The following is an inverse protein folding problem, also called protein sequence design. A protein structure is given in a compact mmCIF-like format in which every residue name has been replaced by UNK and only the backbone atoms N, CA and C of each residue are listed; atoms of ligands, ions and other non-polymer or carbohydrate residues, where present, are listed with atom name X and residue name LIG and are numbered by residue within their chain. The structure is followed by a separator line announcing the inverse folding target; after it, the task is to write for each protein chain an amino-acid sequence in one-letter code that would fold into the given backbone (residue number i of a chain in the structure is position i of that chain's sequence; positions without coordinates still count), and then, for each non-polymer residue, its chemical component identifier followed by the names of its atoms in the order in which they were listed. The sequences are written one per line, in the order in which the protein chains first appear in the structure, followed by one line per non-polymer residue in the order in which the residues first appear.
data_IF_815482018616
#
_entry.id   IF_815482018616
#
_cell.length_a   1.000
_cell.length_b   1.000
_cell.length_c   1.000
_cell.angle_alpha   90.00
_cell.angle_beta   90.00
_cell.angle_gamma   90.00
#
_symmetry.space_group_name_H-M   'P 1'
#
loop_
_entity.id
_entity.type
_entity.pdbx_description
1 polymer ?
#
# COMPACT_ATOMS: atom_id res chain seq x y z
N UNK A 1 -24.90 -0.44 -16.48
CA UNK A 1 -23.76 -0.08 -16.10
C UNK A 1 -23.92 -1.21 -14.67
N UNK A 2 -25.03 -1.13 -13.56
CA UNK A 2 -24.96 -1.89 -12.76
C UNK A 2 -24.35 -3.57 -12.40
N UNK A 3 -25.04 -4.02 -13.42
CA UNK A 3 -25.14 -5.54 -13.91
C UNK A 3 -23.80 -5.94 -14.39
N UNK A 4 -22.70 -4.38 -15.34
CA UNK A 4 -21.33 -4.58 -15.60
C UNK A 4 -20.71 -4.55 -14.30
N UNK A 5 -20.67 -3.79 -13.76
CA UNK A 5 -19.58 -3.86 -12.58
C UNK A 5 -19.45 -5.39 -11.94
N UNK A 6 -21.07 -5.68 -11.59
CA UNK A 6 -21.20 -7.04 -10.82
C UNK A 6 -20.43 -8.16 -11.12
N UNK A 7 -20.71 -8.34 -12.78
CA UNK A 7 -20.17 -8.72 -13.58
C UNK A 7 -19.20 -9.13 -13.21
N UNK A 8 -18.31 -8.33 -13.55
CA UNK A 8 -16.84 -7.81 -13.86
C UNK A 8 -16.31 -8.48 -11.94
N UNK A 9 -17.01 -8.00 -11.70
CA UNK A 9 -16.51 -8.49 -9.85
C UNK A 9 -16.43 -10.34 -9.92
N UNK A 10 -17.75 -10.80 -10.11
CA UNK A 10 -17.59 -11.92 -10.12
C UNK A 10 -16.64 -13.01 -11.11
N UNK A 11 -16.43 -11.97 -12.23
CA UNK A 11 -15.47 -12.54 -12.83
C UNK A 11 -13.96 -12.64 -12.44
N UNK A 12 -13.56 -11.63 -11.68
CA UNK A 12 -12.26 -11.25 -10.87
C UNK A 12 -12.52 -12.57 -9.68
N UNK A 13 -13.60 -12.87 -9.54
CA UNK A 13 -13.60 -14.20 -8.09
C UNK A 13 -13.74 -12.84 -7.11
N UNK A 14 -14.00 -11.77 -6.90
CA UNK A 14 -14.38 -10.74 -5.87
C UNK A 14 -15.69 -11.51 -5.05
N UNK A 15 -16.70 -12.01 -5.13
CA UNK A 15 -17.49 -12.46 -4.36
C UNK A 15 -17.13 -14.50 -3.84
N UNK A 16 -16.21 -14.32 -3.51
CA UNK A 16 -15.24 -15.66 -3.11
C UNK A 16 -14.57 -15.37 -1.96
N UNK A 17 -15.27 -15.90 -0.57
CA UNK A 17 -15.27 -15.54 0.75
C UNK A 17 -14.67 -16.65 1.25
N UNK A 18 -14.05 -16.58 2.54
CA UNK A 18 -13.81 -17.69 3.41
C UNK A 18 -14.33 -18.77 3.26
N UNK A 19 -13.96 -20.25 4.26
CA UNK A 19 -14.28 -21.22 4.79
C UNK A 19 -15.44 -21.02 5.28
N UNK A 20 -15.97 -21.57 5.30
CA UNK A 20 -17.85 -21.43 6.64
C UNK A 20 -17.13 -21.46 8.31
N UNK A 21 -15.98 -22.31 8.33
CA UNK A 21 -15.33 -22.36 9.42
C UNK A 21 -14.03 -20.87 9.90
N UNK A 22 -14.21 -20.39 9.33
CA UNK A 22 -12.83 -19.62 9.23
C UNK A 22 -13.39 -17.89 9.47
N UNK A 23 -14.64 -17.74 9.55
CA UNK A 23 -15.14 -16.38 9.29
C UNK A 23 -15.40 -15.95 10.29
N UNK A 24 -16.14 -14.47 10.60
CA UNK A 24 -16.39 -14.13 11.87
C UNK A 24 -17.94 -13.75 11.62
N UNK A 25 -18.76 -13.74 12.89
CA UNK A 25 -19.44 -13.39 13.31
C UNK A 25 -20.45 -12.12 12.78
N UNK A 26 -19.78 -11.18 13.18
CA UNK A 26 -19.74 -9.58 12.53
C UNK A 26 -20.39 -10.14 10.77
N UNK A 27 -19.94 -10.65 10.10
CA UNK A 27 -19.56 -10.97 8.90
C UNK A 27 -21.49 -10.97 8.57
N UNK A 28 -21.74 -11.94 8.96
CA UNK A 28 -22.76 -12.51 8.71
C UNK A 28 -24.17 -11.25 7.67
N UNK A 29 -23.81 -9.99 7.87
CA UNK A 29 -24.58 -8.68 7.33
C UNK A 29 -24.32 -8.27 5.66
N UNK A 30 -22.80 -8.82 5.45
CA UNK A 30 -22.47 -8.69 3.72
C UNK A 30 -22.42 -10.28 3.16
N UNK A 31 -23.00 -11.11 4.29
CA UNK A 31 -22.61 -12.46 3.25
C UNK A 31 -24.21 -12.91 2.95
N UNK A 32 -24.03 -13.77 1.78
CA UNK A 32 -25.45 -13.95 1.02
C UNK A 32 -25.93 -15.59 1.48
N UNK A 33 -24.80 -16.26 1.00
CA UNK A 33 -25.24 -17.81 1.21
C UNK A 33 -23.40 -18.48 1.51
N UNK A 34 -23.47 -19.54 1.64
CA UNK A 34 -22.33 -20.91 1.63
C UNK A 34 -22.80 -21.63 0.39
N UNK A 35 -21.55 -21.79 -0.48
CA UNK A 35 -21.70 -22.80 -1.40
C UNK A 35 -20.11 -23.52 -1.42
N UNK A 36 -20.34 -25.01 -1.59
CA UNK A 36 -19.56 -26.00 -1.47
C UNK A 36 -18.40 -25.55 -0.27
N UNK A 37 -19.19 -25.23 1.17
CA UNK A 37 -18.50 -25.09 2.40
C UNK A 37 -17.61 -23.64 2.37
N UNK A 38 -18.10 -22.34 1.39
CA UNK A 38 -16.82 -20.94 1.24
C UNK A 38 -18.55 -20.07 0.94
N UNK A 39 -17.77 -19.24 2.10
CA UNK A 39 -19.14 -18.00 2.15
C UNK A 39 -18.88 -17.00 0.60
N UNK A 40 -20.35 -16.54 0.16
CA UNK A 40 -20.21 -15.83 -0.93
C UNK A 40 -20.63 -14.69 -0.48
N UNK A 41 -19.72 -13.45 -0.39
CA UNK A 41 -19.90 -12.44 -0.54
C UNK A 41 -21.00 -11.51 -1.43
N UNK A 42 -22.17 -10.41 -0.74
CA UNK A 42 -23.15 -10.01 -1.27
C UNK A 42 -22.42 -8.69 -1.82
N UNK A 43 -22.17 -9.08 -3.48
CA UNK A 43 -21.84 -7.75 -4.38
C UNK A 43 -22.75 -6.51 -4.14
N UNK A 44 -23.89 -6.73 -4.09
CA UNK A 44 -24.69 -5.43 -4.12
C UNK A 44 -24.59 -4.85 -2.90
N UNK A 45 -24.09 -5.25 -1.85
CA UNK A 45 -23.53 -4.43 -0.69
C UNK A 45 -22.05 -3.89 -1.05
N UNK A 46 -21.25 -4.40 -1.66
CA UNK A 46 -19.97 -4.14 -2.05
C UNK A 46 -20.34 -2.94 -3.09
N UNK A 47 -20.99 -2.75 -3.87
CA UNK A 47 -21.08 -1.94 -4.76
C UNK A 47 -21.58 -0.60 -3.90
N UNK A 48 -22.49 -0.66 -3.40
CA UNK A 48 -23.12 0.57 -2.73
C UNK A 48 -22.02 1.18 -1.03
N UNK A 49 -21.21 -0.19 -0.58
CA UNK A 49 -19.60 0.54 0.05
C UNK A 49 -18.81 0.99 -0.85
N UNK A 50 -18.37 0.57 -2.14
CA UNK A 50 -17.59 1.18 -3.04
C UNK A 50 -17.86 2.59 -3.43
N UNK A 51 -19.66 3.08 -3.73
CA UNK A 51 -20.22 4.38 -4.30
C UNK A 51 -19.74 5.18 -2.66
N UNK A 52 -19.81 4.84 -1.60
CA UNK A 52 -19.49 5.80 -0.34
C UNK A 52 -18.00 6.18 -0.32
N UNK A 53 -17.18 5.18 -0.57
CA UNK A 53 -15.51 5.12 -0.25
C UNK A 53 -15.04 5.39 -1.33
N UNK A 54 -15.82 5.95 -2.62
CA UNK A 54 -15.69 6.91 -3.91
C UNK A 54 -15.51 8.01 -3.68
N UNK A 55 -17.00 8.63 -2.95
CA UNK A 55 -17.34 10.21 -2.94
C UNK A 55 -16.56 10.15 -1.62
N UNK A 56 -16.38 9.56 -1.03
CA UNK A 56 -15.86 10.16 0.76
C UNK A 56 -13.93 10.37 -0.47
N UNK A 57 -13.43 9.57 -0.74
CA UNK A 57 -12.04 10.08 -1.36
C UNK A 57 -12.21 11.26 -2.56
N UNK A 58 -13.00 11.46 -2.91
CA UNK A 58 -13.31 12.41 -4.12
C UNK A 58 -13.58 13.76 -3.49
N UNK A 59 -13.81 13.92 -2.12
CA UNK A 59 -14.24 15.06 -1.40
C UNK A 59 -13.02 15.41 -0.88
N UNK A 60 -12.30 14.13 -0.16
CA UNK A 60 -10.78 14.60 0.13
C UNK A 60 -10.07 15.09 -0.67
N UNK A 61 -10.13 14.81 -1.87
CA UNK A 61 -9.25 15.08 -3.06
C UNK A 61 -9.47 16.47 -3.36
N UNK A 62 -10.82 17.20 -2.93
CA UNK A 62 -11.51 18.80 -3.54
C UNK A 62 -10.42 19.27 -2.19
N UNK A 63 -10.72 18.73 -1.42
CA UNK A 63 -9.94 19.18 -0.44
C UNK A 63 -8.64 19.25 -0.21
N UNK A 64 -7.98 19.43 -0.72
CA UNK A 64 -6.00 18.96 -1.01
C UNK A 64 -5.44 18.00 -0.09
N UNK A 65 -6.36 17.25 0.62
CA UNK A 65 -6.13 16.09 1.24
C UNK A 65 -5.10 14.99 0.88
N UNK A 66 -4.25 14.34 1.55
CA UNK A 66 -3.28 13.03 0.93
C UNK A 66 -4.19 12.25 1.42
N UNK A 67 -3.74 11.08 0.38
CA UNK A 67 -4.05 9.91 0.69
C UNK A 67 -3.14 8.74 0.76
N UNK A 68 -3.76 7.94 1.16
CA UNK A 68 -2.04 7.02 1.03
C UNK A 68 -2.77 5.69 1.13
N UNK A 69 -2.35 5.05 -0.26
CA UNK A 69 -2.74 3.91 -0.32
C UNK A 69 -1.78 2.68 0.09
N UNK A 70 -2.53 1.56 1.01
CA UNK A 70 -2.03 0.57 1.00
C UNK A 70 -2.45 -0.87 0.78
N UNK A 71 -1.29 -1.52 0.55
CA UNK A 71 -1.75 -3.22 -0.11
C UNK A 71 -0.32 -4.11 -0.50
N UNK A 72 -0.38 -4.52 1.02
CA UNK A 72 0.89 -4.95 0.94
C UNK A 72 0.64 -7.10 0.59
N UNK A 73 0.03 -6.95 0.32
CA UNK A 73 -0.64 -8.21 -0.25
C UNK A 73 -0.56 -8.27 -1.53
N UNK A 74 0.39 -9.39 -2.00
CA UNK A 74 0.94 -9.67 -3.40
C UNK A 74 0.16 -9.80 -4.92
N UNK A 75 -1.21 -9.82 -4.83
CA UNK A 75 -1.77 -9.07 -5.58
C UNK A 75 -2.84 -8.37 -5.73
N UNK A 76 -2.70 -7.16 -4.74
CA UNK A 76 -2.70 -6.02 -4.63
C UNK A 76 -1.51 -5.23 -4.68
N UNK A 77 -0.30 -5.53 -4.88
CA UNK A 77 1.26 -4.51 -5.04
C UNK A 77 1.11 -3.65 -5.98
N UNK A 78 0.86 -4.01 -7.53
CA UNK A 78 0.82 -3.23 -8.33
C UNK A 78 -0.30 -2.64 -8.54
N UNK A 79 -1.76 -3.00 -8.65
CA UNK A 79 -2.67 -2.50 -8.38
C UNK A 79 -2.94 -0.99 -7.78
N UNK A 80 -1.96 -1.29 -6.50
CA UNK A 80 -1.94 0.06 -5.63
C UNK A 80 -0.87 1.00 -6.17
N UNK A 81 0.24 0.67 -6.54
CA UNK A 81 1.48 1.00 -7.04
C UNK A 81 1.11 2.29 -8.21
N UNK A 82 0.27 1.60 -9.32
CA UNK A 82 0.10 2.26 -10.62
C UNK A 82 -1.84 2.83 -10.26
N UNK A 83 -2.35 2.57 -9.05
CA UNK A 83 -3.15 3.72 -8.68
C UNK A 83 -2.39 5.02 -7.98
N UNK A 84 -2.07 4.76 -7.45
CA UNK A 84 -0.78 5.72 -6.32
C UNK A 84 -0.23 7.34 -7.44
N UNK A 85 0.55 6.28 -8.37
CA UNK A 85 1.51 7.01 -9.33
C UNK A 85 0.92 7.77 -10.41
N UNK A 86 -0.38 7.42 -11.04
CA UNK A 86 -1.56 7.84 -11.78
C UNK A 86 -2.58 8.75 -11.06
N UNK A 87 -2.31 9.24 -9.57
CA UNK A 87 -3.31 10.29 -8.94
C UNK A 87 -2.04 11.16 -8.31
N UNK A 88 -0.92 10.67 -8.33
CA UNK A 88 -0.07 11.50 -7.69
C UNK A 88 -0.05 11.73 -5.62
N UNK A 89 -0.55 10.36 -5.54
CA UNK A 89 -0.56 9.65 -4.13
C UNK A 89 0.08 8.73 -4.09
N UNK A 90 0.37 8.65 -2.21
CA UNK A 90 1.79 8.08 -1.27
C UNK A 90 0.99 6.32 -1.63
N UNK A 91 1.86 5.69 -1.53
CA UNK A 91 1.36 3.92 -1.44
C UNK A 91 2.23 3.62 -0.50
N UNK A 92 2.02 2.11 0.24
CA UNK A 92 2.91 1.10 0.45
C UNK A 92 2.19 -0.02 0.41
N UNK A 93 3.00 -0.74 -0.93
CA UNK A 93 2.98 -2.35 -1.26
C UNK A 93 3.62 -3.23 -1.26
N UNK A 94 4.61 -3.25 -0.60
CA UNK A 94 5.34 -4.07 -0.02
C UNK A 94 5.20 -4.22 1.58
N UNK A 95 5.87 -3.74 2.50
CA UNK A 95 5.51 -4.32 3.77
C UNK A 95 5.09 -2.93 4.99
N UNK A 96 4.13 -2.95 5.48
CA UNK A 96 3.87 -2.06 6.36
C UNK A 96 4.83 -2.25 7.66
N UNK A 97 5.54 -1.02 7.76
CA UNK A 97 6.56 -0.80 8.92
C UNK A 97 5.81 -0.59 10.18
N UNK A 98 6.27 -0.58 11.22
CA UNK A 98 5.81 -0.73 12.41
C UNK A 98 6.00 0.92 12.89
N UNK A 99 4.74 1.51 13.09
CA UNK A 99 4.76 2.98 13.27
C UNK A 99 5.30 4.28 12.51
N UNK A 100 4.74 3.57 10.91
CA UNK A 100 4.92 4.31 10.08
C UNK A 100 3.97 5.93 9.78
N UNK A 101 2.74 5.70 11.01
CA UNK A 101 1.79 6.63 11.42
C UNK A 101 2.17 7.73 12.99
N UNK A 102 2.59 6.30 14.01
CA UNK A 102 2.74 6.84 15.20
C UNK A 102 4.21 7.52 15.49
N UNK A 103 5.03 6.76 14.78
CA UNK A 103 6.34 6.88 15.12
C UNK A 103 7.53 7.53 13.75
N UNK A 104 6.89 8.74 13.54
CA UNK A 104 7.65 9.35 12.58
C UNK A 104 8.76 9.55 12.20
N UNK A 105 9.25 9.90 14.00
CA UNK A 105 11.45 10.13 14.22
C UNK A 105 11.64 8.70 13.85
N UNK A 106 11.58 7.30 14.00
CA UNK A 106 12.09 6.62 13.67
C UNK A 106 12.14 6.15 11.88
N UNK A 107 10.79 6.57 11.32
CA UNK A 107 10.60 6.58 9.89
C UNK A 107 11.77 7.30 9.33
N UNK A 108 11.72 9.01 9.37
CA UNK A 108 12.96 9.83 9.16
C UNK A 108 14.32 9.24 8.83
N UNK A 109 14.62 8.92 10.32
CA UNK A 109 15.44 8.12 10.43
C UNK A 109 16.05 6.94 9.32
N UNK A 110 15.41 6.25 8.80
CA UNK A 110 15.08 5.24 7.82
C UNK A 110 15.57 5.65 6.46
N UNK A 111 14.96 6.61 6.61
CA UNK A 111 14.97 8.01 5.22
C UNK A 111 15.74 8.42 4.83
N UNK A 112 16.97 9.02 5.77
CA UNK A 112 18.02 9.30 6.22
C UNK A 112 19.05 8.26 5.77
N UNK A 113 18.53 7.41 6.37
CA UNK A 113 19.98 6.08 5.79
C UNK A 113 19.71 5.86 4.49
N UNK A 114 18.67 6.25 3.89
CA UNK A 114 18.53 5.69 2.47
C UNK A 114 18.73 6.67 1.91
N UNK A 115 19.03 7.57 2.33
CA UNK A 115 19.39 8.86 1.29
C UNK A 115 21.04 8.42 1.66
N UNK A 116 21.35 8.44 2.89
CA UNK A 116 23.18 8.27 2.54
C UNK A 116 23.54 6.88 1.67
N UNK A 117 23.07 6.10 1.68
CA UNK A 117 23.14 4.80 1.03
C UNK A 117 23.24 5.31 -0.23
N UNK A 118 22.28 6.09 -0.54
CA UNK A 118 22.95 6.56 -1.90
C UNK A 118 23.36 7.18 -2.71
N UNK A 119 23.59 7.78 -1.65
CA UNK A 119 24.98 9.43 -2.09
C UNK A 119 26.54 8.60 -1.44
N UNK A 120 26.25 7.39 -0.92
CA UNK A 120 28.19 6.75 -0.68
C UNK A 120 28.50 5.99 -1.77
N UNK A 121 28.12 5.78 -3.14
CA UNK A 121 28.20 5.42 -4.02
C UNK A 121 29.42 6.42 -5.07
N UNK A 122 28.72 8.03 -4.75
CA UNK A 122 29.89 8.82 -5.02
C UNK A 122 30.54 9.06 -4.30
N UNK A 123 30.80 8.76 -2.92
CA UNK A 123 31.88 9.20 -1.91
C UNK A 123 33.29 8.45 -2.59
N UNK A 124 34.19 9.29 -2.13
CA UNK A 124 35.67 8.87 -2.00
C UNK A 124 35.63 7.01 -1.27
N UNK A 125 34.84 6.99 -0.30
CA UNK A 125 35.29 6.18 0.56
C UNK A 125 34.65 4.78 0.16
N UNK A 126 33.79 4.65 -0.93
CA UNK A 126 33.27 3.30 -1.70
C UNK A 126 34.66 3.07 -2.33
N UNK A 127 35.22 3.47 -2.69
CA UNK A 127 36.68 2.68 -3.43
C UNK A 127 37.18 2.29 -2.50
N UNK A 128 37.23 2.42 -1.35
CA UNK A 128 38.17 1.89 -0.12
C UNK A 128 37.51 0.63 0.43
N UNK A 129 36.17 0.28 0.59
CA UNK A 129 35.64 -0.83 0.79
C UNK A 129 35.72 -1.66 0.24
N UNK A 130 35.60 -3.21 1.04
CA UNK A 130 35.50 -4.40 0.16
C UNK A 130 34.22 -4.88 -0.30
N UNK A 131 34.41 -5.56 -1.41
CA UNK A 131 33.81 -6.08 -1.77
C UNK A 131 31.94 -6.38 -0.90
N UNK A 132 32.68 -7.31 -0.21
CA UNK A 132 31.35 -8.11 0.97
C UNK A 132 30.93 -7.17 1.65
N UNK A 133 31.38 -5.71 1.93
CA UNK A 133 30.92 -4.66 2.51
C UNK A 133 29.72 -4.26 1.70
N UNK A 134 30.17 -3.51 0.39
CA UNK A 134 29.57 -3.09 -0.33
C UNK A 134 28.18 -4.07 -0.94
N UNK A 135 28.21 -5.37 -0.85
CA UNK A 135 27.11 -5.79 -1.11
C UNK A 135 26.19 -5.94 0.15
N UNK A 136 26.42 -5.83 1.21
CA UNK A 136 25.99 -5.61 2.34
C UNK A 136 25.10 -4.45 2.48
N UNK A 137 26.08 -3.07 1.84
CA UNK A 137 24.94 -1.98 1.81
C UNK A 137 24.26 -1.69 0.69
N UNK A 138 24.31 -2.35 -0.26
CA UNK A 138 23.33 -2.60 -1.73
C UNK A 138 22.41 -3.24 -1.10
N UNK A 139 22.36 -3.80 -0.31
CA UNK A 139 20.99 -4.97 0.09
C UNK A 139 20.53 -4.25 0.97
N UNK A 140 20.66 -3.39 2.27
CA UNK A 140 19.92 -2.53 2.57
C UNK A 140 19.79 -1.54 2.38
N UNK A 141 19.89 -1.05 1.10
CA UNK A 141 19.64 0.25 0.24
C UNK A 141 18.31 -0.60 -0.27
N UNK A 142 18.46 -1.83 -0.59
CA UNK A 142 17.51 -2.14 -1.33
C UNK A 142 16.02 -2.61 -1.00
N UNK A 143 16.64 -3.18 0.65
CA UNK A 143 15.42 -3.50 1.52
C UNK A 143 14.90 -1.82 2.00
N UNK A 144 15.16 -0.72 1.70
CA UNK A 144 14.98 0.36 2.30
C UNK A 144 14.10 0.97 1.26
N UNK A 145 14.50 0.77 -0.07
CA UNK A 145 13.90 1.56 -1.34
C UNK A 145 12.44 0.77 -0.96
N UNK A 146 12.86 -0.30 -1.00
CA UNK A 146 11.17 -0.85 -1.83
C UNK A 146 10.50 -1.40 -0.73
N UNK A 147 10.77 -0.75 0.84
CA UNK A 147 10.07 -0.61 1.91
C UNK A 147 9.45 1.01 1.83
N UNK A 148 10.09 1.89 1.16
CA UNK A 148 9.97 3.30 1.72
C UNK A 148 9.62 4.02 -0.06
N UNK A 149 9.94 3.41 -1.24
CA UNK A 149 9.69 4.04 -1.93
C UNK A 149 8.21 5.38 -2.03
N UNK A 150 7.55 4.56 -2.22
CA UNK A 150 5.86 5.06 -2.02
C UNK A 150 5.96 6.06 -0.76
N UNK A 151 6.40 6.07 0.10
CA UNK A 151 6.31 6.99 1.35
C UNK A 151 7.42 8.52 0.89
N UNK A 152 8.52 8.07 0.40
CA UNK A 152 9.41 9.07 0.19
C UNK A 152 8.71 10.41 0.33
N UNK A 153 7.76 10.31 -0.88
CA UNK A 153 7.30 11.80 -0.95
C UNK A 153 6.52 12.22 -0.15
N UNK A 154 6.44 11.68 1.15
CA UNK A 154 5.28 12.22 2.49
C UNK A 154 6.12 12.55 2.97
N UNK A 155 7.47 12.05 3.60
CA UNK A 155 8.69 12.13 4.65
C UNK A 155 9.88 13.05 3.58
N UNK A 156 9.52 13.56 2.35
CA UNK A 156 10.75 15.14 1.69
C UNK A 156 9.90 16.23 2.69
N UNK A 157 11.26 16.92 3.29
CA UNK A 157 10.73 17.90 3.67
C UNK A 157 10.39 19.13 3.30
N UNK A 158 9.11 19.67 3.50
CA UNK A 158 8.20 20.25 2.56
C UNK A 158 9.53 21.98 2.64
N UNK A 159 9.98 23.00 1.53
CA UNK A 159 10.51 23.47 0.92
C UNK A 159 10.32 24.77 2.69
N UNK A 160 9.13 24.60 3.20
CA UNK A 160 8.75 25.39 4.64
C UNK A 160 9.37 25.07 5.82
N UNK A 161 9.75 23.92 5.55
CA UNK A 161 10.19 23.16 7.20
C UNK A 161 11.91 23.40 7.07
N UNK A 162 12.50 24.39 6.63
CA UNK A 162 13.54 24.72 6.83
C UNK A 162 13.20 26.24 7.47
#
# INVERSE_FOLDING_TARGET
MINDLINRMVEAGVHLGHQTRKWHPSMKKYLLKDKAGIHIINLEETEKCLDKACSFLADLARRNKKILFVGCKRQAQEAVREAAEATGQYYVNHRWLGGMLTNMSTIRKSIERLVYLEGIEKSPEFKSMSKKELAALDRERQKLERNLQGCLLYTSPSPRDV
#
